data_IF_485069320141
#
_entry.id   IF_485069320141
#
_cell.length_a   1.000
_cell.length_b   1.000
_cell.length_c   1.000
_cell.angle_alpha   90.00
_cell.angle_beta   90.00
_cell.angle_gamma   90.00
#
_symmetry.space_group_name_H-M   'P 1'
#
loop_
_entity.id
_entity.type
_entity.pdbx_description
1 polymer ?
#
# COMPACT_ATOMS: atom_id res chain seq x y z
N UNK A 1 -6.23 7.50 23.74
CA UNK A 1 -6.42 7.84 22.16
C UNK A 1 -7.89 7.13 21.36
N UNK A 2 -8.30 8.42 20.53
CA UNK A 2 -9.44 7.33 19.90
C UNK A 2 -8.64 7.26 18.29
N UNK A 3 -8.25 6.11 18.26
CA UNK A 3 -8.05 5.38 16.99
C UNK A 3 -8.92 5.48 15.93
N UNK A 4 -8.17 5.08 14.69
CA UNK A 4 -9.80 5.84 13.41
C UNK A 4 -9.03 4.59 12.51
N UNK A 5 -10.25 4.50 11.58
CA UNK A 5 -10.33 3.19 10.68
C UNK A 5 -10.68 4.47 9.70
N UNK A 6 -9.53 4.29 8.88
CA UNK A 6 -9.57 4.99 7.51
C UNK A 6 -9.77 3.76 6.03
N UNK A 7 -10.51 3.95 5.62
CA UNK A 7 -10.98 3.67 3.81
C UNK A 7 -9.66 3.89 3.02
N UNK A 8 -9.09 3.23 2.07
CA UNK A 8 -8.24 3.25 0.85
C UNK A 8 -9.24 2.24 -0.12
N UNK A 9 -9.35 2.95 -1.04
CA UNK A 9 -10.05 2.76 -2.34
C UNK A 9 -8.82 2.20 -3.42
N UNK A 10 -8.83 1.06 -3.87
CA UNK A 10 -7.71 0.60 -4.77
C UNK A 10 -8.29 -0.33 -5.57
N UNK A 11 -9.36 0.67 -6.33
CA UNK A 11 -10.33 0.12 -7.77
C UNK A 11 -9.31 -0.06 -8.87
N UNK A 12 -9.04 2.03 -8.78
CA UNK A 12 -8.23 2.34 -9.94
C UNK A 12 -7.03 1.71 -10.14
N UNK A 13 -6.45 1.05 -9.12
CA UNK A 13 -5.20 0.50 -9.34
C UNK A 13 -5.12 -1.74 -9.33
N UNK A 14 -5.71 -1.77 -8.90
CA UNK A 14 -5.38 -3.00 -8.26
C UNK A 14 -6.74 -3.78 -9.16
N UNK A 15 -8.14 -3.22 -9.07
CA UNK A 15 -9.31 -3.54 -9.71
C UNK A 15 -9.02 -3.58 -10.64
N UNK A 16 -7.94 -2.60 -11.60
CA UNK A 16 -8.41 -2.84 -13.16
C UNK A 16 -7.55 -3.95 -13.30
N UNK A 17 -6.96 -4.62 -12.81
CA UNK A 17 -5.78 -5.86 -12.86
C UNK A 17 -6.77 -7.15 -12.80
N UNK A 18 -8.32 -7.19 -12.57
CA UNK A 18 -9.32 -8.21 -12.40
C UNK A 18 -9.46 -8.54 -14.38
N UNK A 19 -9.54 -9.60 -14.51
CA UNK A 19 -9.47 -10.17 -15.55
C UNK A 19 -10.87 -9.70 -16.49
N UNK A 20 -10.42 -9.61 -17.76
CA UNK A 20 -11.86 -8.82 -18.48
C UNK A 20 -12.44 -7.43 -18.14
N UNK A 21 -11.94 -6.90 -17.19
CA UNK A 21 -11.98 -5.39 -16.65
C UNK A 21 -11.08 -4.55 -17.39
N UNK A 22 -11.44 -3.75 -18.15
CA UNK A 22 -11.03 -2.30 -18.71
C UNK A 22 -11.68 -1.13 -18.38
N UNK A 23 -11.05 -0.54 -17.52
CA UNK A 23 -11.41 1.14 -17.17
C UNK A 23 -10.87 2.16 -18.19
N UNK A 24 -11.18 2.79 -18.93
CA UNK A 24 -10.72 4.49 -19.62
C UNK A 24 -10.35 4.95 -18.98
N UNK A 25 -9.44 5.77 -19.06
CA UNK A 25 -8.57 7.33 -18.22
C UNK A 25 -9.91 7.67 -17.29
N UNK A 26 -10.59 8.17 -18.53
CA UNK A 26 -12.13 9.16 -17.90
C UNK A 26 -13.16 8.54 -17.04
N UNK A 27 -12.92 7.12 -17.10
CA UNK A 27 -13.69 6.54 -16.32
C UNK A 27 -13.19 6.54 -14.80
N UNK A 28 -11.48 5.74 -14.70
CA UNK A 28 -11.03 5.99 -13.45
C UNK A 28 -10.97 7.51 -12.69
N UNK A 29 -10.80 8.46 -13.61
CA UNK A 29 -10.86 9.51 -13.00
C UNK A 29 -12.63 9.98 -12.48
N UNK A 30 -13.93 9.84 -13.25
CA UNK A 30 -15.23 9.78 -12.60
C UNK A 30 -15.23 8.60 -11.26
N UNK A 31 -14.17 7.58 -11.18
CA UNK A 31 -14.51 7.07 -10.05
C UNK A 31 -13.63 7.99 -8.63
N UNK A 32 -12.45 8.32 -9.18
CA UNK A 32 -11.78 9.33 -8.38
C UNK A 32 -12.96 10.53 -8.08
N UNK A 33 -13.55 11.09 -8.41
CA UNK A 33 -14.43 11.95 -8.05
C UNK A 33 -15.20 11.71 -7.23
N UNK A 34 -15.87 10.41 -7.64
CA UNK A 34 -16.88 9.87 -6.74
C UNK A 34 -16.30 9.32 -5.28
N UNK A 35 -15.21 8.98 -5.42
CA UNK A 35 -14.71 8.56 -3.78
C UNK A 35 -14.66 9.91 -3.05
N UNK A 36 -14.00 10.86 -3.73
CA UNK A 36 -14.09 12.21 -3.04
C UNK A 36 -15.68 13.01 -2.40
N UNK A 37 -16.68 12.56 -3.15
CA UNK A 37 -18.06 13.06 -3.29
C UNK A 37 -18.49 12.28 -2.01
N UNK A 38 -18.07 10.76 -2.02
CA UNK A 38 -18.53 10.25 -0.69
C UNK A 38 -17.38 10.39 0.48
N UNK A 39 -16.32 10.75 0.61
CA UNK A 39 -15.79 11.12 1.82
C UNK A 39 -14.58 9.95 1.83
N UNK A 40 -14.44 9.11 0.90
CA UNK A 40 -13.21 7.76 1.19
C UNK A 40 -11.80 8.81 1.07
N UNK A 41 -11.06 8.45 2.26
CA UNK A 41 -9.99 9.02 2.83
C UNK A 41 -8.62 9.11 2.11
N UNK A 42 -8.62 7.87 1.14
CA UNK A 42 -7.28 7.71 0.42
C UNK A 42 -7.95 6.83 -0.97
N UNK A 43 -7.33 7.27 -2.42
CA UNK A 43 -7.50 6.62 -3.56
C UNK A 43 -6.33 5.95 -4.01
N UNK A 44 -5.87 4.65 -4.43
CA UNK A 44 -4.87 4.27 -4.98
C UNK A 44 -5.15 4.38 -6.59
N UNK A 45 -4.84 5.62 -6.79
CA UNK A 45 -5.31 6.07 -8.51
C UNK A 45 -3.99 5.16 -9.61
N UNK A 46 -3.36 4.67 -9.14
CA UNK A 46 -2.19 3.76 -10.55
C UNK A 46 -0.73 3.48 -9.78
N UNK A 47 -0.35 3.69 -11.59
CA UNK A 47 0.75 3.36 -11.05
C UNK A 47 1.89 4.24 -11.86
N UNK A 48 2.56 4.83 -11.43
CA UNK A 48 2.97 6.40 -12.09
C UNK A 48 4.44 5.79 -12.65
N UNK A 49 5.22 4.78 -12.66
CA UNK A 49 6.33 4.35 -13.33
C UNK A 49 5.25 4.02 -14.53
N UNK A 50 4.04 3.75 -14.74
CA UNK A 50 3.73 3.13 -16.10
C UNK A 50 3.28 4.22 -17.21
N UNK A 51 4.13 4.10 -18.30
CA UNK A 51 4.05 5.06 -19.33
C UNK A 51 2.93 5.33 -19.45
N UNK A 52 1.90 4.40 -19.86
CA UNK A 52 0.34 4.86 -20.10
C UNK A 52 -0.49 6.09 -19.51
N UNK A 53 0.24 5.65 -18.06
CA UNK A 53 -0.89 6.40 -17.12
C UNK A 53 -0.74 7.82 -17.27
N UNK A 54 0.65 8.11 -17.29
CA UNK A 54 1.34 9.32 -17.02
C UNK A 54 0.51 10.94 -17.22
N UNK A 55 -0.47 10.68 -17.79
CA UNK A 55 -1.33 12.21 -18.78
C UNK A 55 -2.81 11.75 -17.64
N UNK A 56 -3.20 10.42 -17.39
CA UNK A 56 -3.87 10.23 -16.32
C UNK A 56 -3.65 10.52 -15.04
N UNK A 57 -2.46 10.28 -14.77
CA UNK A 57 -2.22 10.44 -13.15
C UNK A 57 -1.99 11.63 -13.39
N UNK A 58 -1.30 12.98 -13.66
CA UNK A 58 -1.15 14.35 -13.86
C UNK A 58 -2.68 14.73 -14.32
N UNK A 59 -3.39 14.38 -14.83
CA UNK A 59 -4.31 15.18 -15.09
C UNK A 59 -5.38 15.21 -13.59
N UNK A 60 -5.36 14.17 -12.93
CA UNK A 60 -6.05 14.10 -11.59
C UNK A 60 -5.71 14.83 -10.89
N UNK A 61 -4.30 15.18 -10.36
CA UNK A 61 -3.29 15.54 -9.38
C UNK A 61 -3.55 17.24 -9.91
N UNK A 62 -3.53 17.29 -10.77
CA UNK A 62 -4.58 19.02 -11.39
C UNK A 62 -5.62 19.16 -10.72
N UNK A 63 -7.14 18.20 -11.14
CA UNK A 63 -7.99 18.54 -10.23
C UNK A 63 -7.60 18.82 -8.95
N UNK A 64 -7.25 17.96 -8.09
CA UNK A 64 -6.72 18.30 -6.45
C UNK A 64 -6.12 19.93 -6.78
N UNK A 65 -5.08 20.06 -7.40
CA UNK A 65 -4.94 21.31 -7.43
C UNK A 65 -6.18 22.60 -7.56
N UNK A 66 -6.86 21.85 -8.74
CA UNK A 66 -8.38 23.32 -8.53
C UNK A 66 -9.27 22.81 -8.01
N UNK A 67 -8.99 22.14 -6.66
CA UNK A 67 -10.12 21.97 -5.36
C UNK A 67 -11.86 20.96 -6.49
N UNK A 68 -11.44 20.71 -7.32
CA UNK A 68 -12.49 19.39 -7.72
C UNK A 68 -12.13 18.43 -7.05
N UNK A 69 -11.21 17.81 -6.90
CA UNK A 69 -10.90 16.68 -5.99
C UNK A 69 -10.35 17.78 -4.04
N UNK A 70 -11.19 17.36 -3.66
CA UNK A 70 -11.16 17.83 -1.94
C UNK A 70 -10.18 17.64 -1.01
N UNK A 71 -10.65 16.45 -1.00
CA UNK A 71 -10.50 15.30 0.48
C UNK A 71 -9.97 14.23 0.25
N UNK A 72 -9.89 13.70 -0.46
CA UNK A 72 -9.52 12.15 -1.48
C UNK A 72 -8.02 12.15 -1.58
N UNK A 73 -7.21 11.90 -0.96
CA UNK A 73 -6.05 11.78 -1.24
C UNK A 73 -5.74 11.00 -2.18
N UNK A 74 -5.04 11.37 -3.54
CA UNK A 74 -4.51 10.01 -4.35
C UNK A 74 -3.03 10.22 -4.41
N UNK A 75 -2.86 8.45 -4.35
CA UNK A 75 -1.82 7.81 -3.82
C UNK A 75 -1.04 6.81 -4.91
N UNK A 76 -0.04 7.11 -5.59
CA UNK A 76 0.25 6.06 -6.28
C UNK A 76 1.24 4.54 -5.99
N UNK A 77 1.06 3.51 -6.46
CA UNK A 77 1.38 2.48 -6.32
C UNK A 77 2.79 2.15 -6.82
N UNK A 78 3.77 1.73 -6.46
CA UNK A 78 5.14 1.16 -6.92
C UNK A 78 6.03 0.26 -6.07
N UNK A 79 6.86 -0.72 -7.01
CA UNK A 79 7.40 -1.63 -6.46
C UNK A 79 8.37 -0.71 -5.56
N UNK A 80 8.79 -1.56 -3.97
CA UNK A 80 9.67 -0.68 -3.26
C UNK A 80 11.17 -0.77 -3.18
N UNK A 81 11.24 -0.07 -4.92
CA UNK A 81 12.95 0.26 -5.12
C UNK A 81 13.01 1.58 -5.53
N UNK A 82 14.30 1.87 -5.16
CA UNK A 82 14.78 3.50 -5.31
C UNK A 82 14.31 4.11 -6.85
N UNK A 83 14.89 3.48 -8.02
CA UNK A 83 14.55 3.55 -9.37
C UNK A 83 13.21 3.49 -9.73
N UNK A 84 12.43 2.58 -9.29
CA UNK A 84 10.83 2.80 -9.45
C UNK A 84 10.52 3.94 -9.09
N UNK A 85 10.76 4.39 -7.88
CA UNK A 85 10.64 5.62 -7.36
C UNK A 85 10.57 6.97 -7.76
N UNK A 86 12.54 7.10 -8.04
CA UNK A 86 12.98 8.39 -8.95
C UNK A 86 11.95 8.11 -10.41
N UNK A 87 11.25 7.19 -11.01
CA UNK A 87 10.92 7.11 -12.57
C UNK A 87 9.71 7.77 -12.28
N UNK A 88 8.90 7.46 -11.18
CA UNK A 88 7.83 7.35 -10.68
C UNK A 88 7.98 9.57 -10.66
N UNK A 89 8.52 10.01 -9.84
CA UNK A 89 8.60 11.34 -9.54
C UNK A 89 9.04 12.47 -10.66
N UNK A 90 9.64 11.64 -11.30
CA UNK A 90 10.22 12.11 -12.66
C UNK A 90 8.94 11.86 -13.57
N UNK A 91 8.30 11.12 -13.76
CA UNK A 91 6.89 11.60 -14.22
C UNK A 91 5.46 11.96 -14.18
N UNK A 92 5.87 11.95 -12.53
CA UNK A 92 4.60 12.52 -11.72
C UNK A 92 5.38 13.79 -10.54
N UNK A 93 5.52 14.44 -11.00
CA UNK A 93 6.55 15.39 -10.00
C UNK A 93 5.41 15.96 -9.16
N UNK A 94 4.03 15.86 -8.89
CA UNK A 94 2.87 16.16 -7.35
C UNK A 94 2.49 15.50 -7.40
N UNK A 95 3.22 14.43 -7.28
CA UNK A 95 2.73 12.96 -6.53
C UNK A 95 3.11 13.27 -5.00
N UNK A 96 2.18 12.95 -4.00
CA UNK A 96 2.41 13.33 -2.82
C UNK A 96 2.60 11.63 -1.42
N UNK A 97 1.56 11.11 -2.06
CA UNK A 97 1.02 9.73 -1.36
C UNK A 97 2.14 8.84 -2.06
N UNK A 98 2.36 7.39 -1.31
CA UNK A 98 2.82 6.52 -2.47
C UNK A 98 2.95 5.45 -1.35
N UNK A 99 2.51 4.43 -1.90
CA UNK A 99 2.90 2.55 -1.25
C UNK A 99 3.78 2.27 -1.90
N UNK A 100 4.84 1.56 -1.40
CA UNK A 100 6.20 0.78 -1.65
C UNK A 100 6.09 -0.51 -1.65
N UNK A 101 5.96 -1.35 -2.66
CA UNK A 101 5.75 -2.94 -2.06
C UNK A 101 6.71 -3.43 -3.02
N UNK A 102 6.93 -4.29 -1.55
CA UNK A 102 8.03 -5.40 -1.78
C UNK A 102 7.29 -7.24 -1.43
N UNK A 103 7.93 -8.14 -2.09
CA UNK A 103 7.66 -9.54 -1.57
C UNK A 103 7.93 -9.88 -0.21
N UNK A 104 7.65 -10.03 0.93
CA UNK A 104 7.87 -11.02 1.88
C UNK A 104 8.36 -12.29 2.06
N UNK A 105 7.29 -13.19 1.51
CA UNK A 105 7.01 -14.39 1.73
C UNK A 105 8.59 -15.03 1.28
N UNK A 106 9.32 -16.39 1.73
CA UNK A 106 10.05 -16.76 1.08
C UNK A 106 9.94 -17.54 -0.21
N UNK A 107 8.47 -17.92 -0.46
CA UNK A 107 8.23 -18.15 -1.72
C UNK A 107 8.31 -17.11 -2.67
N UNK A 108 8.04 -16.49 -2.79
CA UNK A 108 8.04 -15.01 -3.58
C UNK A 108 9.17 -14.27 -3.63
N UNK A 109 10.15 -14.14 -2.75
CA UNK A 109 11.13 -13.68 -2.98
C UNK A 109 12.11 -14.79 -3.63
N UNK A 110 12.02 -15.86 -3.47
CA UNK A 110 12.82 -17.34 -4.06
C UNK A 110 12.47 -17.01 -5.59
N UNK A 111 10.91 -17.05 -6.19
CA UNK A 111 10.40 -17.06 -7.14
C UNK A 111 10.89 -16.05 -8.02
N UNK A 112 10.79 -14.70 -7.41
CA UNK A 112 10.83 -13.32 -8.19
C UNK A 112 12.25 -12.82 -8.29
N UNK A 113 13.05 -13.13 -7.55
CA UNK A 113 14.57 -12.96 -7.70
C UNK A 113 15.71 -13.85 -7.57
N UNK A 114 14.93 -15.46 -8.10
CA UNK A 114 15.13 -16.32 -8.56
C UNK A 114 16.80 -16.64 -7.99
N UNK A 115 16.70 -16.76 -6.23
CA UNK A 115 17.51 -16.79 -5.27
C UNK A 115 18.75 -15.79 -5.37
N UNK A 116 18.71 -15.24 -6.21
CA UNK A 116 19.81 -13.99 -6.05
C UNK A 116 19.57 -12.98 -4.71
N UNK A 117 18.42 -12.73 -4.31
CA UNK A 117 17.95 -12.01 -3.16
C UNK A 117 17.69 -12.67 -1.51
N UNK A 118 17.90 -12.07 -0.49
CA UNK A 118 17.88 -13.02 0.64
C UNK A 118 17.14 -11.53 1.25
N UNK A 119 15.81 -12.02 2.47
CA UNK A 119 15.09 -11.38 3.01
C UNK A 119 15.55 -9.99 3.36
N UNK A 120 16.86 -9.90 4.08
CA UNK A 120 17.75 -8.66 4.34
C UNK A 120 18.06 -7.68 3.32
N UNK A 121 18.02 -8.21 1.72
CA UNK A 121 18.37 -7.46 0.31
C UNK A 121 16.97 -6.64 0.79
N UNK A 122 15.69 -7.32 0.73
CA UNK A 122 14.28 -6.63 0.80
C UNK A 122 13.93 -5.56 1.61
N UNK A 123 14.54 -5.99 3.30
CA UNK A 123 14.96 -4.77 3.78
C UNK A 123 15.77 -3.97 3.57
N UNK A 124 16.45 -3.43 2.61
CA UNK A 124 17.52 -2.66 2.65
C UNK A 124 17.39 -2.33 1.18
N UNK A 125 16.70 -2.87 0.10
CA UNK A 125 16.01 -2.00 -1.15
C UNK A 125 14.67 -1.28 -0.36
N UNK A 126 14.04 -1.70 0.77
CA UNK A 126 13.00 -0.88 0.93
C UNK A 126 13.09 0.38 1.63
N UNK A 127 13.79 0.16 2.45
CA UNK A 127 14.74 1.44 2.98
C UNK A 127 14.93 2.37 2.04
N UNK A 128 15.91 1.89 1.22
CA UNK A 128 16.41 2.99 -0.22
C UNK A 128 15.21 3.82 -0.93
N UNK A 129 14.39 2.92 -0.96
CA UNK A 129 12.67 3.49 -1.51
C UNK A 129 12.42 4.14 -0.72
N UNK A 130 12.31 4.14 0.50
CA UNK A 130 11.39 4.66 1.36
C UNK A 130 12.26 6.45 1.81
N UNK A 131 13.73 6.25 2.02
CA UNK A 131 14.75 7.32 1.74
C UNK A 131 14.79 8.14 0.17
N UNK A 132 14.51 7.97 -0.55
CA UNK A 132 14.14 8.37 -1.76
C UNK A 132 12.52 9.32 -1.99
N UNK A 133 11.75 8.41 -1.62
CA UNK A 133 10.23 8.78 -1.37
C UNK A 133 10.37 10.31 -0.94
N UNK A 134 11.07 10.41 0.18
CA UNK A 134 10.97 11.24 1.33
C UNK A 134 11.75 12.08 0.57
N UNK A 135 13.08 12.10 0.09
CA UNK A 135 14.22 12.98 -0.49
C UNK A 135 12.62 13.26 -1.75
N UNK A 136 12.15 12.85 -2.38
CA UNK A 136 11.69 13.27 -3.53
C UNK A 136 10.04 14.07 -2.86
N UNK A 137 10.15 14.22 -2.04
CA UNK A 137 8.93 15.50 -1.18
C UNK A 137 7.38 14.33 -0.57
N UNK A 138 7.65 13.41 -1.09
CA UNK A 138 6.33 12.58 -0.40
C UNK A 138 6.34 12.55 1.11
N UNK A 139 5.03 13.37 0.67
CA UNK A 139 4.26 13.01 2.69
C UNK A 139 3.67 12.82 3.36
N UNK A 140 3.52 10.95 3.01
CA UNK A 140 3.12 10.09 3.21
C UNK A 140 3.41 9.08 2.40
N UNK A 141 4.09 7.52 2.97
CA UNK A 141 5.23 6.66 2.49
C UNK A 141 4.48 5.38 2.98
N UNK A 142 3.92 4.52 2.47
CA UNK A 142 3.21 3.24 3.54
C UNK A 142 4.40 2.55 2.54
N UNK A 143 4.49 1.36 3.41
CA UNK A 143 5.25 0.25 2.75
C UNK A 143 4.59 -1.10 2.95
N UNK A 144 4.42 -1.95 1.71
CA UNK A 144 3.52 -2.74 2.09
C UNK A 144 3.91 -4.32 1.72
N UNK A 145 4.00 -5.15 2.48
CA UNK A 145 4.26 -6.57 2.82
C UNK A 145 3.43 -7.58 1.67
N UNK A 146 3.72 -7.42 0.69
CA UNK A 146 3.35 -8.52 -0.16
C UNK A 146 3.27 -9.88 -0.16
N UNK A 147 2.36 -11.07 -0.34
CA UNK A 147 2.12 -11.70 0.49
C UNK A 147 2.59 -11.89 1.98
N UNK A 148 1.89 -11.24 2.71
CA UNK A 148 2.57 -11.49 4.08
C UNK A 148 1.95 -12.52 4.98
N UNK A 149 0.77 -12.94 4.99
CA UNK A 149 0.06 -14.16 4.60
C UNK A 149 1.19 -15.24 4.92
N UNK A 150 1.52 -15.45 4.23
CA UNK A 150 2.53 -16.75 4.01
C UNK A 150 3.86 -16.19 4.66
N UNK A 151 4.51 -15.20 4.86
CA UNK A 151 5.78 -14.50 5.67
C UNK A 151 5.83 -14.97 7.43
N UNK A 152 7.40 -15.09 7.62
CA UNK A 152 7.84 -15.39 8.90
C UNK A 152 7.31 -14.47 9.82
N UNK A 153 6.81 -14.04 10.67
CA UNK A 153 6.36 -13.05 11.63
C UNK A 153 7.33 -12.03 12.31
N UNK A 154 8.77 -12.59 12.14
CA UNK A 154 9.86 -11.73 13.13
C UNK A 154 10.21 -10.96 11.96
N UNK A 155 10.30 -11.46 10.65
CA UNK A 155 10.71 -10.96 9.55
C UNK A 155 9.67 -9.74 9.08
N UNK A 156 8.79 -9.89 9.36
CA UNK A 156 7.41 -8.89 9.15
C UNK A 156 7.51 -7.81 10.37
N UNK A 157 7.79 -8.29 11.58
CA UNK A 157 8.05 -7.36 12.27
C UNK A 157 9.38 -6.59 12.03
N UNK A 158 10.72 -7.32 11.50
CA UNK A 158 11.85 -6.56 11.28
C UNK A 158 11.66 -5.29 10.14
N UNK A 159 10.94 -5.83 8.79
CA UNK A 159 10.94 -5.60 8.10
C UNK A 159 10.09 -4.04 8.04
N UNK A 160 9.09 -4.01 8.93
CA UNK A 160 8.20 -2.92 9.19
C UNK A 160 8.90 -1.88 10.62
N UNK A 161 9.88 -2.29 11.42
CA UNK A 161 10.86 -1.33 11.97
C UNK A 161 11.59 -0.85 11.80
N UNK A 162 11.94 -1.55 10.11
CA UNK A 162 13.57 -0.81 9.42
C UNK A 162 12.64 0.12 8.54
N UNK A 163 11.82 0.09 7.92
CA UNK A 163 10.96 0.56 7.32
C UNK A 163 10.57 1.86 7.56
N UNK A 164 10.28 1.97 8.93
CA UNK A 164 9.72 3.23 10.09
C UNK A 164 11.11 4.07 10.17
N UNK A 165 12.16 2.95 10.33
CA UNK A 165 13.30 4.04 11.06
C UNK A 165 13.73 4.99 9.71
N UNK A 166 13.30 4.48 8.40
CA UNK A 166 13.93 5.33 7.47
C UNK A 166 12.60 5.73 6.77
N UNK A 167 12.02 6.66 7.70
CA UNK A 167 10.49 7.26 7.40
C UNK A 167 9.37 7.00 6.91
N UNK A 168 9.01 5.57 6.73
CA UNK A 168 7.37 5.00 6.74
C UNK A 168 6.58 5.26 7.27
N UNK A 169 5.47 5.74 7.07
CA UNK A 169 4.41 6.48 7.64
C UNK A 169 3.27 6.00 8.27
N UNK A 170 3.94 4.20 7.19
CA UNK A 170 2.45 3.08 7.89
C UNK A 170 2.46 1.81 7.15
N UNK A 171 2.54 0.75 7.32
CA UNK A 171 2.68 -0.15 6.88
C UNK A 171 1.37 -1.21 6.68
N UNK A 172 1.34 -1.77 5.57
CA UNK A 172 -0.03 -2.45 4.66
C UNK A 172 0.80 -4.31 5.13
N UNK A 173 -0.22 -4.91 5.45
CA UNK A 173 -0.42 -6.33 5.19
C UNK A 173 -0.78 -6.78 4.03
N UNK A 174 -0.42 -7.47 3.18
CA UNK A 174 -1.55 -7.99 2.25
C UNK A 174 -1.48 -9.49 2.05
N UNK A 175 -2.77 -10.28 2.76
CA UNK A 175 -3.15 -11.36 2.24
C UNK A 175 -3.14 -11.54 0.66
N UNK A 176 -2.17 -11.43 -0.22
CA UNK A 176 -2.59 -11.68 -1.73
C UNK A 176 -2.57 -12.51 -2.46
N UNK A 177 -2.95 -14.23 -1.09
CA UNK A 177 -3.50 -14.90 -1.96
C UNK A 177 -5.03 -15.49 -1.65
N UNK A 178 -5.32 -14.58 -0.17
CA UNK A 178 -6.63 -14.51 0.17
C UNK A 178 -7.21 -15.64 0.67
N UNK A 179 -6.19 -16.46 1.54
CA UNK A 179 -6.52 -17.64 1.88
C UNK A 179 -6.24 -17.33 3.50
N UNK A 180 -5.87 -15.97 4.32
CA UNK A 180 -6.00 -16.11 5.98
C UNK A 180 -7.44 -16.13 6.59
N UNK A 181 -7.06 -16.65 7.68
CA UNK A 181 -8.30 -16.98 8.80
C UNK A 181 -8.62 -15.57 9.41
N UNK A 182 -9.57 -15.41 9.86
CA UNK A 182 -9.83 -13.97 10.44
C UNK A 182 -9.03 -14.11 12.08
N UNK A 183 -8.92 -15.50 12.67
CA UNK A 183 -8.36 -15.33 14.01
C UNK A 183 -7.12 -15.27 13.95
N UNK A 184 -6.24 -16.05 12.72
CA UNK A 184 -4.93 -15.80 12.61
C UNK A 184 -4.19 -14.37 12.23
N UNK A 185 -5.53 -13.63 11.52
CA UNK A 185 -5.34 -12.14 11.18
C UNK A 185 -5.07 -11.30 12.59
N UNK A 186 -5.86 -11.65 13.31
CA UNK A 186 -6.45 -10.77 14.64
C UNK A 186 -4.79 -11.23 15.38
N UNK A 187 -4.22 -11.76 15.06
CA UNK A 187 -2.90 -12.65 16.21
C UNK A 187 -1.88 -11.74 15.19
N UNK A 188 -1.52 -12.01 14.61
CA UNK A 188 -0.61 -11.43 13.53
C UNK A 188 -0.52 -10.03 13.78
N UNK A 189 -1.58 -9.27 13.38
CA UNK A 189 -1.76 -8.02 13.00
C UNK A 189 -1.27 -7.20 14.25
N UNK A 190 -2.22 -7.89 15.40
CA UNK A 190 -2.21 -7.46 17.15
C UNK A 190 -0.70 -7.36 17.30
N UNK A 191 0.35 -8.17 17.28
CA UNK A 191 1.62 -8.65 17.34
C UNK A 191 2.43 -7.21 16.49
N UNK A 192 2.00 -7.02 15.44
CA UNK A 192 3.20 -6.02 14.11
C UNK A 192 2.52 -4.89 14.92
N UNK A 193 1.21 -4.80 15.12
CA UNK A 193 1.09 -3.31 15.62
C UNK A 193 1.79 -3.37 16.97
N UNK A 194 1.61 -3.98 18.16
CA UNK A 194 2.58 -3.74 19.07
C UNK A 194 3.66 -3.81 19.35
N UNK A 195 4.62 -4.37 18.16
CA UNK A 195 5.82 -4.26 18.08
C UNK A 195 6.60 -3.09 17.28
N UNK A 196 5.63 -2.98 16.40
CA UNK A 196 5.83 -1.47 15.81
C UNK A 196 5.60 -0.08 15.85
N UNK A 197 4.53 -0.37 16.75
CA UNK A 197 3.56 0.94 17.11
C UNK A 197 3.58 2.44 15.92
N UNK A 198 3.30 1.37 14.50
CA UNK A 198 3.66 1.49 13.44
C UNK A 198 1.63 1.73 12.87
N UNK A 199 0.68 3.25 12.02
CA UNK A 199 -0.32 2.68 11.51
C UNK A 199 -0.32 1.43 10.56
N UNK A 200 -1.79 0.67 10.39
CA UNK A 200 -1.61 -0.82 10.08
C UNK A 200 -2.51 -0.42 8.89
N UNK A 201 -2.12 -0.96 7.95
CA UNK A 201 -3.27 -0.73 6.86
C UNK A 201 -3.35 -2.10 6.16
N UNK A 202 -4.53 -2.32 5.81
CA UNK A 202 -5.21 -3.90 5.31
C UNK A 202 -5.34 -4.34 4.01
N UNK A 203 -4.98 -5.38 3.47
CA UNK A 203 -5.45 -5.68 2.60
C UNK A 203 -5.72 -7.34 2.01
N UNK A 204 -6.15 -7.71 1.97
CA UNK A 204 -7.21 -9.24 2.03
C UNK A 204 -7.58 -9.26 0.42
N UNK A 205 -7.21 -10.11 -0.53
CA UNK A 205 -7.78 -10.42 -1.47
C UNK A 205 -9.22 -11.66 -1.38
N UNK A 206 -10.24 -11.97 -1.59
CA UNK A 206 -11.17 -12.63 -1.17
C UNK A 206 -11.72 -14.04 -1.74
N UNK A 207 -10.24 -14.70 -2.15
CA UNK A 207 -10.37 -16.32 -2.87
C UNK A 207 -11.20 -17.12 -1.64
N UNK A 208 -10.78 -17.31 -0.95
CA UNK A 208 -11.78 -18.05 -0.03
C UNK A 208 -13.18 -17.50 0.78
N UNK A 209 -12.99 -16.05 0.46
CA UNK A 209 -14.48 -15.62 0.96
C UNK A 209 -14.71 -15.07 2.34
N UNK A 210 -13.45 -14.77 3.04
CA UNK A 210 -12.87 -14.14 4.01
C UNK A 210 -12.80 -13.05 4.15
N UNK A 211 -12.10 -12.11 3.09
CA UNK A 211 -11.61 -10.91 3.04
C UNK A 211 -12.33 -9.97 4.17
N UNK A 212 -13.60 -9.42 4.43
CA UNK A 212 -14.23 -9.10 4.98
C UNK A 212 -13.89 -8.93 6.52
N UNK A 213 -13.99 -10.65 6.76
CA UNK A 213 -14.30 -10.80 7.82
C UNK A 213 -12.72 -10.69 8.90
N UNK A 214 -11.57 -10.98 7.96
CA UNK A 214 -9.83 -10.69 7.74
C UNK A 214 -10.21 -9.30 8.06
N UNK A 215 -10.39 -8.49 7.17
CA UNK A 215 -10.26 -6.94 7.85
C UNK A 215 -10.83 -6.25 8.83
N UNK A 216 -12.17 -6.79 9.14
CA UNK A 216 -12.73 -6.39 10.63
C UNK A 216 -11.76 -6.59 11.93
N UNK A 217 -11.43 -8.14 11.64
CA UNK A 217 -10.73 -8.38 13.20
C UNK A 217 -8.91 -7.91 12.67
N UNK A 218 -8.71 -7.90 11.80
CA UNK A 218 -7.20 -7.12 11.45
C UNK A 218 -7.22 -5.66 12.11
N UNK A 219 -8.52 -4.91 11.61
CA UNK A 219 -8.75 -3.27 11.83
C UNK A 219 -9.06 -3.19 13.67
N UNK A 220 -9.98 -4.66 14.01
CA UNK A 220 -9.33 -4.69 15.78
C UNK A 220 -8.37 -4.69 16.12
N UNK A 221 -7.76 -5.78 15.81
CA UNK A 221 -6.25 -5.83 16.51
C UNK A 221 -5.42 -4.44 16.18
N UNK A 222 -5.46 -4.18 15.41
CA UNK A 222 -4.72 -2.70 15.09
C UNK A 222 -5.16 -1.82 16.49
N UNK A 223 -6.34 -1.48 16.49
CA UNK A 223 -6.89 -0.70 17.57
C UNK A 223 -6.71 -1.37 19.00
N UNK A 224 -6.59 -2.28 19.73
CA UNK A 224 -6.86 -3.05 20.48
C UNK A 224 -5.04 -2.95 20.68
N UNK A 225 -4.02 -2.78 20.06
CA UNK A 225 -2.29 -2.67 19.84
C UNK A 225 -2.52 -1.01 19.84
N UNK A 226 -3.50 -0.22 19.86
CA UNK A 226 -3.31 1.54 20.03
C UNK A 226 -2.90 1.85 19.07
N UNK A 227 -2.94 1.16 17.55
CA UNK A 227 -2.67 2.41 16.63
C UNK A 227 -3.72 2.35 15.80
N UNK A 228 -3.73 3.62 14.38
CA UNK A 228 -4.85 3.46 13.24
C UNK A 228 -4.83 2.50 12.18
N UNK A 229 -5.64 2.13 11.85
CA UNK A 229 -6.19 1.20 10.76
C UNK A 229 -6.54 1.63 9.77
#
# INVERSE_FOLDING_TARGET
>A
ANNRIYFVDVTNRDGVQTSRLGLAKLEKTIINLMLDDMGITQSEFGFPTTQHEINYLNGNLELVKRQAIRTTKLSGWMRGMAADVELSFKNVPNLQYVNLSQSTSEQMIQGKYLGKKTPDDIIFMTKEAVECAKDKGAKIVGVNAEDASRSNIEFLIKYAKEAKKSGADRFRYCDTLGYEDPQTTYNRIFRIAKETQMPIELHFHNDLGMATACSVMGARAAIDAGVDA
#
